data_IF_558150194650
#
_entry.id   IF_558150194650
#
_cell.length_a   1.000
_cell.length_b   1.000
_cell.length_c   1.000
_cell.angle_alpha   90.00
_cell.angle_beta   90.00
_cell.angle_gamma   90.00
#
_symmetry.space_group_name_H-M   'P 1'
#
loop_
_entity.id
_entity.type
_entity.pdbx_description
1 polymer ?
#
# COMPACT_ATOMS: atom_id res chain seq x y z
N UNK A 1 -4.00 -1.34 17.74
CA UNK A 1 -3.26 0.31 17.23
C UNK A 1 -4.12 0.57 16.42
N UNK A 2 -4.54 2.14 16.43
CA UNK A 2 -5.14 2.91 15.06
C UNK A 2 -4.31 2.72 14.14
N UNK A 3 -4.41 2.28 13.07
CA UNK A 3 -3.72 2.66 11.74
C UNK A 3 -3.78 4.12 11.29
N UNK A 4 -3.34 4.59 11.49
CA UNK A 4 -3.97 5.76 10.65
C UNK A 4 -3.62 5.70 9.01
N UNK A 5 -4.80 6.42 8.25
CA UNK A 5 -4.57 6.09 6.77
C UNK A 5 -3.57 7.03 6.31
N UNK A 6 -2.46 6.87 5.59
CA UNK A 6 -1.43 7.54 4.94
C UNK A 6 -2.18 8.76 4.42
N UNK A 7 -1.86 9.71 4.15
CA UNK A 7 -1.72 10.75 3.30
C UNK A 7 -1.29 10.25 2.11
N UNK A 8 -2.07 9.80 0.85
CA UNK A 8 -1.36 9.05 -0.13
C UNK A 8 -0.65 10.38 -1.32
N UNK A 9 -1.10 11.66 -1.34
CA UNK A 9 -0.38 12.56 -1.62
C UNK A 9 1.05 12.28 -1.27
N UNK A 10 1.21 12.70 -0.33
CA UNK A 10 2.36 12.75 0.75
C UNK A 10 2.64 10.95 0.03
N UNK A 11 2.95 10.13 0.68
CA UNK A 11 3.11 9.19 -0.04
C UNK A 11 3.80 8.45 -1.23
N UNK A 12 2.97 9.48 -2.07
CA UNK A 12 3.08 8.71 -3.66
C UNK A 12 4.55 10.42 -3.84
N UNK A 13 4.18 11.06 -3.90
CA UNK A 13 5.43 12.60 -3.70
C UNK A 13 6.75 11.82 -3.15
N UNK A 14 7.07 10.75 -2.27
CA UNK A 14 7.86 9.92 -1.31
C UNK A 14 8.46 8.95 -2.50
N UNK A 15 7.47 8.19 -3.03
CA UNK A 15 7.64 7.46 -3.60
C UNK A 15 8.28 7.24 -4.86
N UNK A 16 7.75 8.52 -5.82
CA UNK A 16 8.10 8.94 -6.44
C UNK A 16 9.74 9.34 -6.90
N UNK A 17 10.16 9.95 -5.71
CA UNK A 17 12.23 9.81 -5.63
C UNK A 17 12.69 8.32 -5.41
N UNK A 18 11.69 8.22 -4.46
CA UNK A 18 12.67 6.61 -4.12
C UNK A 18 13.12 5.97 -5.09
N UNK A 19 12.03 5.47 -6.21
CA UNK A 19 11.70 5.27 -6.97
C UNK A 19 12.18 5.25 -8.44
N UNK A 20 12.70 6.47 -7.85
CA UNK A 20 13.12 7.04 -9.37
C UNK A 20 12.16 7.26 -10.57
N UNK A 21 10.73 7.73 -10.23
CA UNK A 21 9.87 7.35 -11.61
C UNK A 21 9.38 8.76 -11.73
N UNK A 22 9.18 9.34 -12.87
CA UNK A 22 8.45 10.09 -13.81
C UNK A 22 6.88 10.36 -13.68
N UNK A 23 6.21 10.88 -12.77
CA UNK A 23 4.80 11.22 -12.70
C UNK A 23 4.59 12.93 -13.38
N UNK A 24 3.28 13.05 -14.58
CA UNK A 24 2.96 13.88 -14.53
C UNK A 24 1.83 14.32 -13.87
N UNK A 25 0.74 15.45 -13.43
CA UNK A 25 -0.43 15.34 -12.81
C UNK A 25 -1.54 14.84 -13.08
N UNK A 26 -1.65 14.48 -14.65
CA UNK A 26 -2.96 13.49 -14.34
C UNK A 26 -2.52 11.94 -14.30
N UNK A 27 -1.02 11.34 -13.98
CA UNK A 27 -0.57 10.41 -13.65
C UNK A 27 -0.61 10.02 -11.59
N UNK A 28 -0.17 11.06 -11.33
CA UNK A 28 -0.79 11.40 -10.19
C UNK A 28 -1.95 11.34 -9.55
N UNK A 29 -2.87 12.01 -10.33
CA UNK A 29 -4.23 11.83 -9.89
C UNK A 29 -4.85 10.60 -9.96
N UNK A 30 -4.11 9.69 -10.88
CA UNK A 30 -4.83 8.84 -11.08
C UNK A 30 -4.26 7.57 -9.73
N UNK A 31 -3.20 7.66 -9.86
CA UNK A 31 -2.64 6.99 -8.62
C UNK A 31 -3.01 6.95 -7.25
N UNK A 32 -3.28 8.40 -7.01
CA UNK A 32 -3.92 8.57 -5.86
C UNK A 32 -5.69 8.07 -5.78
N UNK A 33 -6.10 7.99 -6.34
CA UNK A 33 -7.66 7.52 -6.75
C UNK A 33 -7.66 5.68 -6.20
N UNK A 34 -6.30 5.05 -7.41
CA UNK A 34 -6.47 4.06 -7.09
C UNK A 34 -5.58 3.53 -5.77
N UNK A 35 -5.13 3.86 -5.29
CA UNK A 35 -4.23 4.00 -3.95
C UNK A 35 -5.29 3.79 -2.81
N UNK A 36 -6.57 4.96 -2.94
CA UNK A 36 -7.90 4.99 -2.31
C UNK A 36 -8.19 3.73 -1.99
N UNK A 37 -8.79 3.14 -3.34
CA UNK A 37 -9.64 2.22 -3.85
C UNK A 37 -8.44 0.83 -3.12
N UNK A 38 -7.57 1.15 -3.24
CA UNK A 38 -6.75 -0.29 -2.73
C UNK A 38 -6.61 -0.74 -1.30
N UNK A 39 -6.69 0.60 -0.56
CA UNK A 39 -6.48 0.88 0.90
C UNK A 39 -7.85 0.73 1.59
N UNK A 40 -8.88 0.97 0.74
CA UNK A 40 -10.31 0.25 1.20
C UNK A 40 -10.44 -1.33 1.00
N UNK A 41 -10.15 -1.68 -0.36
CA UNK A 41 -10.10 -3.26 -0.38
C UNK A 41 -9.44 -4.12 0.72
N UNK A 42 -7.81 -3.36 0.98
CA UNK A 42 -6.88 -4.28 2.08
C UNK A 42 -7.58 -3.92 3.46
N UNK A 43 -8.11 -3.17 3.89
CA UNK A 43 -9.02 -2.38 5.15
C UNK A 43 -9.15 -3.67 5.84
N UNK A 44 -10.22 -4.97 5.34
CA UNK A 44 -10.60 -5.88 6.40
C UNK A 44 -9.09 -6.95 6.24
N UNK A 45 -8.23 -6.89 5.28
CA UNK A 45 -7.29 -7.73 5.26
C UNK A 45 -6.01 -7.30 6.47
N UNK A 46 -6.26 -6.35 6.71
CA UNK A 46 -5.47 -5.70 7.75
C UNK A 46 -6.09 -5.30 9.19
N UNK A 47 -7.56 -5.06 9.20
CA UNK A 47 -8.44 -6.07 10.49
C UNK A 47 -8.25 -7.36 10.86
N UNK A 48 -7.70 -8.27 9.71
CA UNK A 48 -7.39 -9.36 9.89
C UNK A 48 -6.58 -9.95 11.42
N UNK A 49 -6.93 -10.30 12.50
CA UNK A 49 -5.85 -11.10 13.56
C UNK A 49 -5.01 -11.79 12.94
N UNK A 50 -3.41 -11.64 12.83
CA UNK A 50 -2.31 -12.55 12.46
C UNK A 50 -1.83 -13.41 13.69
N UNK A 51 -1.78 -14.32 13.61
CA UNK A 51 -1.22 -14.89 14.69
C UNK A 51 0.71 -15.09 14.73
N UNK A 52 0.99 -15.18 15.51
CA UNK A 52 2.62 -15.28 15.47
C UNK A 52 3.44 -16.05 14.43
N UNK A 53 2.66 -17.49 14.12
CA UNK A 53 3.34 -18.48 13.45
C UNK A 53 2.37 -18.68 11.82
N UNK A 54 1.90 -18.06 11.84
CA UNK A 54 1.35 -17.69 9.85
C UNK A 54 2.17 -18.40 9.38
N UNK A 55 1.93 -19.70 8.59
CA UNK A 55 2.76 -19.24 7.85
C UNK A 55 2.67 -19.46 6.07
N UNK A 56 3.64 -18.43 5.70
CA UNK A 56 2.97 -17.47 4.17
C UNK A 56 2.80 -18.39 3.29
N UNK A 57 1.78 -18.53 2.43
CA UNK A 57 1.87 -19.46 1.27
C UNK A 57 3.17 -19.57 0.35
N UNK A 58 3.53 -20.53 -0.03
CA UNK A 58 4.39 -20.98 -0.67
C UNK A 58 5.89 -20.72 0.25
N UNK A 59 6.17 -21.10 1.24
CA UNK A 59 7.55 -21.60 1.84
C UNK A 59 8.19 -22.33 0.92
N UNK A 60 9.30 -21.77 0.48
CA UNK A 60 10.26 -22.24 -0.15
C UNK A 60 10.90 -23.49 0.34
N UNK A 61 11.13 -24.84 -0.45
CA UNK A 61 11.86 -25.36 0.30
C UNK A 61 13.38 -26.06 -0.79
N UNK A 62 14.39 -25.90 0.36
CA UNK A 62 15.42 -26.21 -0.60
C UNK A 62 15.75 -27.41 -0.49
#
# INVERSE_FOLDING_TARGET
MKTTIPDWNTYLAQMEQILALELDDARRGELQLQFSRIAAMAEPLMAYPLDQRLEIAGVYKA
#
